data_IF_720865347547
#
_entry.id   IF_720865347547
#
_cell.length_a   1.000
_cell.length_b   1.000
_cell.length_c   1.000
_cell.angle_alpha   90.00
_cell.angle_beta   90.00
_cell.angle_gamma   90.00
#
_symmetry.space_group_name_H-M   'P 1'
#
loop_
_entity.id
_entity.type
_entity.pdbx_description
1 polymer ?
#
# COMPACT_ATOMS: atom_id res chain seq x y z
N UNK A 1 4.12 -16.22 -7.09
CA UNK A 1 3.09 -14.96 -7.68
C UNK A 1 1.72 -15.43 -8.53
N UNK A 2 1.28 -16.62 -8.82
CA UNK A 2 -0.07 -16.30 -9.29
C UNK A 2 -1.16 -15.91 -8.25
N UNK A 3 -1.23 -16.56 -6.88
CA UNK A 3 -1.88 -16.44 -5.83
C UNK A 3 -2.39 -15.36 -5.24
N UNK A 4 -1.49 -13.85 -5.87
CA UNK A 4 -2.05 -12.53 -5.69
C UNK A 4 -2.48 -12.18 -6.57
N UNK A 5 -2.48 -12.20 -7.85
CA UNK A 5 -3.32 -11.71 -9.16
C UNK A 5 -4.50 -12.04 -8.66
N UNK A 6 -4.85 -13.42 -8.56
CA UNK A 6 -6.22 -13.79 -8.07
C UNK A 6 -7.13 -13.36 -6.71
N UNK A 7 -6.63 -13.34 -5.72
CA UNK A 7 -6.97 -12.50 -4.58
C UNK A 7 -7.28 -11.00 -4.70
N UNK A 8 -6.84 -10.35 -5.71
CA UNK A 8 -6.61 -9.10 -6.02
C UNK A 8 -7.82 -9.03 -7.22
N UNK A 9 -8.39 -10.25 -7.93
CA UNK A 9 -9.13 -9.81 -8.48
C UNK A 9 -10.60 -10.27 -8.24
N UNK A 10 -10.85 -10.89 -6.53
CA UNK A 10 -11.98 -11.49 -6.32
C UNK A 10 -12.74 -9.98 -5.62
N UNK A 11 -12.37 -8.96 -5.25
CA UNK A 11 -12.37 -8.00 -4.84
C UNK A 11 -13.12 -7.11 -6.09
N UNK A 12 -14.44 -6.32 -5.20
CA UNK A 12 -15.21 -5.31 -6.33
C UNK A 12 -14.39 -4.23 -6.78
N UNK A 13 -14.53 -4.41 -8.23
CA UNK A 13 -13.94 -3.44 -9.56
C UNK A 13 -14.78 -2.39 -8.90
N UNK A 14 -13.72 -1.75 -8.12
CA UNK A 14 -13.59 -0.07 -8.10
C UNK A 14 -13.81 1.03 -9.45
N UNK A 15 -14.78 0.99 -10.04
CA UNK A 15 -15.12 2.43 -10.90
C UNK A 15 -13.56 3.75 -11.16
N UNK A 16 -13.47 3.98 -12.04
CA UNK A 16 -12.50 5.15 -12.21
C UNK A 16 -13.53 5.60 -13.07
N UNK A 17 -14.25 7.03 -12.80
CA UNK A 17 -15.39 8.35 -13.37
C UNK A 17 -14.09 9.03 -13.69
N UNK A 18 -14.20 9.39 -15.19
CA UNK A 18 -13.65 10.18 -16.28
C UNK A 18 -14.42 11.32 -16.40
N UNK A 19 -14.39 12.48 -15.74
CA UNK A 19 -15.25 13.86 -16.15
C UNK A 19 -14.51 14.70 -17.01
N UNK A 20 -15.18 14.79 -18.08
CA UNK A 20 -15.08 15.30 -19.49
C UNK A 20 -16.04 17.00 -19.79
N UNK A 21 -16.94 17.04 -18.47
CA UNK A 21 -18.18 18.18 -18.75
C UNK A 21 -17.00 19.69 -18.43
N UNK A 22 -16.28 19.08 -18.13
CA UNK A 22 -15.23 20.29 -18.25
C UNK A 22 -13.98 21.05 -19.00
N UNK A 23 -13.74 21.74 -18.82
CA UNK A 23 -12.09 22.32 -19.88
C UNK A 23 -11.14 21.35 -20.14
N UNK A 24 -10.64 20.75 -18.95
CA UNK A 24 -10.06 19.39 -18.67
C UNK A 24 -10.87 18.11 -17.89
N UNK A 25 -10.52 16.97 -18.68
CA UNK A 25 -10.97 15.94 -17.67
C UNK A 25 -10.55 15.65 -16.33
N UNK A 26 -11.14 15.62 -15.60
CA UNK A 26 -11.11 14.81 -13.94
C UNK A 26 -11.13 13.66 -13.87
N UNK A 27 -10.35 13.23 -13.05
CA UNK A 27 -10.00 12.01 -12.66
C UNK A 27 -10.74 11.65 -11.28
N UNK A 28 -11.60 10.18 -11.16
CA UNK A 28 -12.15 9.98 -9.86
C UNK A 28 -12.13 8.41 -9.62
N UNK A 29 -10.88 8.02 -9.04
CA UNK A 29 -11.14 6.88 -8.52
C UNK A 29 -12.13 6.64 -7.37
N UNK A 30 -12.38 5.51 -7.42
CA UNK A 30 -13.87 5.05 -6.14
C UNK A 30 -12.83 4.43 -4.54
N UNK A 31 -11.02 4.34 -4.90
CA UNK A 31 -10.11 4.21 -4.03
C UNK A 31 -8.86 5.10 -4.37
N UNK A 32 -8.16 5.13 -3.29
CA UNK A 32 -7.18 5.83 -3.01
C UNK A 32 -6.54 5.58 -1.41
N UNK A 33 -4.89 5.76 -1.69
CA UNK A 33 -4.24 6.13 0.04
C UNK A 33 -3.66 7.24 -0.54
N UNK A 34 -2.80 7.30 0.95
CA UNK A 34 -2.17 8.35 0.92
C UNK A 34 -1.07 8.59 0.10
N UNK A 35 -0.47 7.49 0.18
CA UNK A 35 1.02 6.64 -1.22
C UNK A 35 0.66 6.64 -2.35
N UNK A 36 -0.54 6.60 -2.57
CA UNK A 36 -0.81 6.72 -3.98
C UNK A 36 -1.38 8.31 -4.26
N UNK A 37 -1.50 8.83 -3.18
CA UNK A 37 -1.53 10.64 -3.30
C UNK A 37 -0.15 11.36 -3.65
N UNK A 38 0.46 10.94 -2.82
CA UNK A 38 1.75 11.21 -2.42
C UNK A 38 2.81 11.16 -3.38
N UNK A 39 2.76 10.10 -3.92
CA UNK A 39 3.18 9.51 -5.42
C UNK A 39 3.03 10.38 -6.81
N UNK A 40 1.17 10.91 -7.20
CA UNK A 40 0.54 11.16 -7.68
C UNK A 40 0.78 12.83 -7.71
N UNK A 41 1.05 13.18 -6.68
CA UNK A 41 1.60 14.38 -6.75
C UNK A 41 2.84 14.87 -7.19
N UNK A 42 3.78 14.22 -6.74
CA UNK A 42 5.55 13.93 -6.92
C UNK A 42 5.27 13.41 -8.63
N UNK A 43 4.65 12.79 -9.10
CA UNK A 43 4.61 12.47 -10.37
C UNK A 43 3.86 13.61 -11.11
N UNK A 44 3.29 14.55 -10.78
CA UNK A 44 2.29 15.99 -11.55
C UNK A 44 3.27 16.83 -11.44
N UNK A 45 4.04 17.41 -10.32
CA UNK A 45 5.02 18.15 -9.93
C UNK A 45 6.11 18.08 -11.10
N UNK A 46 6.55 16.50 -11.18
CA UNK A 46 7.73 16.43 -12.29
C UNK A 46 7.44 16.43 -13.29
N UNK A 47 6.05 17.04 -13.93
CA UNK A 47 6.05 16.49 -15.35
C UNK A 47 5.57 18.26 -15.55
N UNK A 48 6.24 19.42 -14.84
CA UNK A 48 6.22 20.82 -15.11
C UNK A 48 7.22 21.23 -16.10
N UNK A 49 8.39 20.49 -16.03
CA UNK A 49 9.33 20.47 -16.65
C UNK A 49 9.82 19.34 -17.90
N UNK A 50 8.52 18.15 -18.26
CA UNK A 50 9.17 17.66 -19.31
C UNK A 50 10.05 16.69 -19.98
N UNK A 51 10.59 16.70 -18.53
CA UNK A 51 12.20 15.40 -18.59
C UNK A 51 11.69 14.26 -18.61
N UNK A 52 12.02 13.18 -19.55
CA UNK A 52 11.71 11.91 -19.34
C UNK A 52 12.38 11.25 -18.81
N UNK A 53 13.56 11.56 -18.13
CA UNK A 53 14.75 10.85 -17.12
C UNK A 53 14.05 11.21 -15.67
N UNK A 54 13.23 12.89 -15.67
CA UNK A 54 12.64 12.38 -14.04
C UNK A 54 11.71 11.71 -13.94
N UNK A 55 10.90 11.74 -15.19
CA UNK A 55 9.87 10.90 -14.74
C UNK A 55 10.69 9.05 -14.71
N UNK A 56 11.26 9.03 -15.38
CA UNK A 56 11.33 7.33 -15.21
C UNK A 56 12.09 7.32 -14.00
N UNK A 57 12.61 7.98 -12.73
CA UNK A 57 13.55 8.46 -11.72
C UNK A 57 12.57 8.29 -10.67
N UNK A 58 11.12 9.01 -10.97
CA UNK A 58 10.21 8.96 -9.69
C UNK A 58 9.44 7.37 -9.98
N UNK A 59 9.28 6.51 -11.17
CA UNK A 59 9.11 5.56 -11.09
C UNK A 59 9.51 4.53 -10.71
N UNK A 60 11.17 4.51 -10.79
CA UNK A 60 11.84 3.56 -10.13
C UNK A 60 11.62 4.07 -8.80
N UNK A 61 12.21 4.96 -7.77
CA UNK A 61 11.67 5.13 -6.60
C UNK A 61 10.67 4.64 -6.04
N UNK A 62 9.51 5.04 -6.53
CA UNK A 62 7.83 4.24 -6.52
C UNK A 62 8.47 2.97 -6.39
N UNK A 63 9.27 2.22 -7.04
CA UNK A 63 8.97 0.80 -7.26
C UNK A 63 10.14 0.42 -6.07
N UNK A 64 10.99 0.91 -5.90
CA UNK A 64 11.79 1.12 -4.87
C UNK A 64 11.18 0.95 -3.38
N UNK A 65 10.39 2.28 -3.05
CA UNK A 65 9.57 2.44 -1.70
C UNK A 65 8.84 1.18 -1.82
N UNK A 66 8.27 0.63 -2.72
CA UNK A 66 6.70 -0.38 -2.56
C UNK A 66 7.60 -1.76 -1.56
N UNK A 67 8.81 -1.81 -2.75
CA UNK A 67 9.88 -3.48 -2.26
C UNK A 67 10.22 -2.64 -0.71
N UNK A 68 10.65 -1.92 -0.66
CA UNK A 68 11.57 -1.32 0.18
C UNK A 68 10.33 -1.86 1.62
N UNK A 69 9.08 -1.15 1.44
CA UNK A 69 7.74 -1.47 2.54
C UNK A 69 7.54 -2.82 2.76
N UNK A 70 7.25 -3.11 1.40
CA UNK A 70 7.01 -4.89 1.73
C UNK A 70 7.80 -5.94 2.54
N UNK A 71 9.31 -5.27 2.68
CA UNK A 71 10.35 -6.81 3.31
C UNK A 71 10.19 -5.67 4.08
N UNK A 72 10.14 -4.78 4.79
CA UNK A 72 10.08 -4.25 5.85
C UNK A 72 9.01 -4.71 6.47
N UNK A 73 7.53 -4.96 6.22
CA UNK A 73 6.75 -5.60 6.68
C UNK A 73 6.97 -7.23 6.63
N UNK A 74 6.93 -7.98 6.24
CA UNK A 74 7.90 -9.15 6.51
C UNK A 74 8.41 -9.24 7.51
N UNK A 75 9.84 -8.53 7.53
CA UNK A 75 10.89 -8.03 8.74
C UNK A 75 10.50 -8.18 10.24
N UNK A 76 8.98 -6.84 10.10
CA UNK A 76 8.26 -6.57 11.73
C UNK A 76 7.60 -7.59 11.75
N UNK A 77 6.87 -8.48 10.76
CA UNK A 77 5.96 -9.72 10.97
C UNK A 77 6.97 -10.41 11.83
N UNK A 78 7.72 -11.32 11.27
CA UNK A 78 8.41 -11.75 11.78
C UNK A 78 9.35 -11.89 13.28
N UNK A 79 9.54 -10.77 13.57
CA UNK A 79 9.83 -10.26 14.66
C UNK A 79 8.37 -9.81 16.00
N UNK A 80 7.54 -9.59 15.48
CA UNK A 80 6.44 -9.63 16.45
C UNK A 80 6.09 -10.68 16.80
N UNK A 81 6.03 -11.91 16.31
CA UNK A 81 5.61 -13.14 16.67
C UNK A 81 6.28 -13.31 18.15
N UNK A 82 7.70 -13.31 18.57
CA UNK A 82 8.03 -12.93 20.18
C UNK A 82 8.58 -11.89 20.67
N UNK A 83 7.90 -10.82 20.09
CA UNK A 83 8.20 -9.27 20.75
C UNK A 83 6.93 -8.32 20.66
N UNK A 84 6.15 -7.94 21.39
CA UNK A 84 5.25 -7.09 21.53
C UNK A 84 5.50 -5.70 21.01
N UNK A 85 6.76 -5.38 21.66
CA UNK A 85 7.22 -4.37 21.12
C UNK A 85 7.63 -4.04 19.65
N UNK A 86 8.10 -5.55 18.64
CA UNK A 86 7.91 -5.16 17.14
C UNK A 86 6.60 -5.10 16.53
N UNK A 87 5.87 -5.70 17.72
CA UNK A 87 4.40 -5.53 17.04
C UNK A 87 3.85 -4.43 16.87
N UNK A 88 4.06 -3.30 18.21
CA UNK A 88 4.28 -2.06 18.40
C UNK A 88 4.23 -1.24 16.79
N UNK A 89 5.72 -1.33 16.76
CA UNK A 89 6.63 -1.12 15.40
C UNK A 89 5.97 -1.55 14.54
N UNK A 90 5.59 -2.54 13.91
CA UNK A 90 4.86 -3.07 12.86
C UNK A 90 3.58 -2.16 12.63
N UNK A 91 2.57 -1.98 13.88
CA UNK A 91 1.40 -1.02 13.46
C UNK A 91 1.80 0.79 13.13
N UNK A 92 2.63 0.82 14.24
CA UNK A 92 3.20 2.21 14.02
C UNK A 92 3.98 2.72 12.19
N UNK A 93 4.45 1.79 12.09
CA UNK A 93 4.66 1.61 10.55
C UNK A 93 3.95 1.32 9.06
N UNK A 94 2.38 0.47 9.54
CA UNK A 94 1.55 0.28 8.65
C UNK A 94 0.99 1.84 8.45
N UNK A 95 0.83 2.27 9.62
CA UNK A 95 -0.20 3.72 9.95
C UNK A 95 0.70 4.43 9.14
N UNK A 96 2.21 4.68 9.05
CA UNK A 96 2.66 5.73 8.55
C UNK A 96 3.29 5.88 6.96
N UNK A 97 3.31 4.46 6.48
CA UNK A 97 3.79 4.26 5.43
C UNK A 97 2.72 4.50 4.08
N UNK A 98 1.34 5.30 4.93
CA UNK A 98 0.71 5.47 3.39
C UNK A 98 -0.29 4.75 2.68
N UNK A 99 0.54 3.27 2.77
CA UNK A 99 -0.10 1.99 2.00
C UNK A 99 -0.42 0.58 2.98
N UNK A 100 -0.68 1.09 3.93
CA UNK A 100 -0.86 -0.16 4.58
C UNK A 100 -1.71 -1.27 4.78
N UNK A 101 -2.91 -0.74 4.28
CA UNK A 101 -3.96 -1.34 3.82
C UNK A 101 -3.55 -2.34 2.42
N UNK A 102 -3.01 -1.96 1.72
CA UNK A 102 -2.56 -2.89 0.66
C UNK A 102 -1.37 -3.71 0.73
N UNK A 103 -0.48 -3.70 1.97
CA UNK A 103 0.86 -4.04 2.64
C UNK A 103 0.28 -5.19 3.46
N UNK A 104 -1.08 -4.35 4.27
CA UNK A 104 -1.22 -6.01 5.12
C UNK A 104 -2.33 -7.46 4.37
N UNK A 105 -2.86 -6.75 3.12
CA UNK A 105 -3.63 -7.52 2.19
C UNK A 105 -3.04 -8.50 1.48
N UNK A 106 -1.36 -7.90 0.72
CA UNK A 106 -0.26 -8.67 0.13
C UNK A 106 0.26 -9.74 1.53
N UNK A 107 0.22 -9.49 2.29
CA UNK A 107 1.09 -10.41 3.39
C UNK A 107 0.08 -11.59 3.76
N UNK A 108 -1.22 -10.89 3.93
CA UNK A 108 -2.14 -11.72 4.24
C UNK A 108 -2.35 -12.96 2.99
N UNK A 109 -2.04 -12.66 1.65
CA UNK A 109 -2.38 -13.17 0.57
C UNK A 109 -1.19 -14.39 0.27
N UNK A 110 0.05 -13.60 0.46
CA UNK A 110 1.59 -14.74 0.85
C UNK A 110 1.70 -15.33 2.26
N UNK A 111 0.33 -15.51 3.03
CA UNK A 111 0.55 -16.38 4.12
C UNK A 111 0.74 -17.78 3.86
N UNK A 112 0.58 -18.08 2.77
CA UNK A 112 1.17 -19.44 2.83
C UNK A 112 2.63 -20.27 2.83
N UNK A 113 3.67 -18.94 3.24
CA UNK A 113 5.11 -18.97 3.34
C UNK A 113 4.98 -19.07 4.90
N UNK A 114 4.31 -18.25 6.01
CA UNK A 114 4.16 -18.22 7.85
C UNK A 114 3.26 -18.60 7.70
N UNK A 115 2.85 -19.84 8.39
CA UNK A 115 1.58 -19.48 9.32
C UNK A 115 1.66 -19.34 10.49
N UNK A 116 2.44 -18.55 11.18
CA UNK A 116 2.75 -18.33 12.61
C UNK A 116 2.53 -17.03 12.26
N UNK A 117 3.06 -15.88 11.35
CA UNK A 117 2.64 -14.90 10.76
C UNK A 117 0.86 -14.06 11.15
N UNK A 118 0.31 -15.76 10.85
CA UNK A 118 -1.40 -14.89 10.52
C UNK A 118 -1.84 -14.59 11.93
N UNK A 119 -1.53 -15.13 12.64
CA UNK A 119 -1.88 -14.10 14.38
C UNK A 119 -1.37 -12.80 14.20
N UNK A 120 -0.40 -12.29 13.76
CA UNK A 120 0.24 -11.02 14.09
C UNK A 120 -0.53 -10.40 13.49
N UNK A 121 -0.62 -10.83 11.63
CA UNK A 121 -1.47 -10.27 11.21
C UNK A 121 -3.10 -9.99 11.31
N UNK A 122 -3.56 -10.81 12.06
CA UNK A 122 -5.18 -10.83 12.29
C UNK A 122 -5.01 -9.71 13.23
N UNK A 123 -4.59 -9.21 14.30
CA UNK A 123 -4.00 -7.98 15.17
C UNK A 123 -3.75 -7.36 14.62
N UNK A 124 -2.92 -7.07 14.00
CA UNK A 124 -2.75 -5.57 13.16
C UNK A 124 -3.69 -5.66 12.37
N UNK A 125 -4.47 -6.20 11.65
CA UNK A 125 -5.87 -5.74 10.88
C UNK A 125 -6.69 -5.55 11.91
N UNK A 126 -6.87 -5.67 12.88
CA UNK A 126 -8.13 -5.51 14.31
C UNK A 126 -7.74 -4.00 14.56
N UNK A 127 -6.09 -3.67 14.97
CA UNK A 127 -5.55 -2.34 15.21
C UNK A 127 -5.68 -1.30 14.35
N UNK A 128 -5.56 -1.65 12.93
CA UNK A 128 -6.10 -0.57 11.97
C UNK A 128 -7.40 -0.75 11.49
N UNK A 129 -7.91 -1.55 12.10
CA UNK A 129 -9.83 -1.18 11.72
C UNK A 129 -10.28 -0.30 12.74
N UNK A 130 -9.78 -0.54 14.25
CA UNK A 130 -10.41 0.31 15.28
C UNK A 130 -9.55 1.89 15.44
N UNK A 131 -8.98 2.21 14.45
CA UNK A 131 -8.29 3.55 14.29
C UNK A 131 -9.00 4.16 13.26
N UNK A 132 -9.62 3.10 12.25
CA UNK A 132 -10.37 3.99 11.31
C UNK A 132 -11.74 4.49 11.51
N UNK A 133 -12.67 3.98 12.39
CA UNK A 133 -13.63 4.11 13.08
C UNK A 133 -13.72 5.35 13.89
N UNK A 134 -12.46 5.78 14.78
CA UNK A 134 -12.05 6.91 15.83
C UNK A 134 -11.65 8.33 15.71
#
# INVERSE_FOLDING_TARGET
MASLCIAMMEEPHKSVVIDCSGPAPQFSSAGSNKFCEDWMQTFLNGAEGGNPFLFRQILENFKLKAIQDINNLKRFIRQAEMNHYALFKCYVFLKNCGSGDILLKIVKVEHVEMPEAKNVVTVLEEFMRETAAA
#
